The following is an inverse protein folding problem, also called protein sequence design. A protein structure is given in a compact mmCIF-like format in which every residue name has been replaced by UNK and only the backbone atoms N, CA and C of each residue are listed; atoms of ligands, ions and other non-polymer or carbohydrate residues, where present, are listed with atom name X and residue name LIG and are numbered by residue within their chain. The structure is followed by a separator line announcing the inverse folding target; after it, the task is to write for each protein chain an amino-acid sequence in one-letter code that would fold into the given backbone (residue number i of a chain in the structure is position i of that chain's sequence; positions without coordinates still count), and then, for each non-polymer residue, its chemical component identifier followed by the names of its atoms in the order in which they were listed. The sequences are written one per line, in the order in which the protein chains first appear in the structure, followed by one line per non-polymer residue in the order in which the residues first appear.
data_IF_100257213066
#
_entry.id   IF_100257213066
#
_cell.length_a   1.000
_cell.length_b   1.000
_cell.length_c   1.000
_cell.angle_alpha   90.00
_cell.angle_beta   90.00
_cell.angle_gamma   90.00
#
_symmetry.space_group_name_H-M   'P 1'
#
loop_
_entity.id
_entity.type
_entity.pdbx_description
1 polymer ?
#
# COMPACT_ATOMS: atom_id res chain seq x y z
N UNK A 1 11.41 3.58 10.68
CA UNK A 1 10.26 1.98 10.20
C UNK A 1 10.15 1.56 11.53
N UNK A 2 8.59 1.32 11.75
CA UNK A 2 7.69 0.70 12.98
C UNK A 2 7.60 -0.95 12.77
N UNK A 3 8.71 -1.22 14.19
CA UNK A 3 7.94 -2.83 14.86
C UNK A 3 6.23 -2.66 14.82
N UNK A 4 5.68 -3.61 14.47
CA UNK A 4 4.16 -3.72 15.03
C UNK A 4 3.69 -4.93 15.05
N UNK A 5 3.05 -5.54 15.62
CA UNK A 5 1.90 -6.59 15.82
C UNK A 5 0.38 -6.43 15.37
N UNK A 6 -0.07 -7.67 15.30
CA UNK A 6 -1.49 -7.84 15.71
C UNK A 6 -1.90 -8.77 16.54
N UNK A 7 -2.91 -9.04 18.09
CA UNK A 7 -3.23 -9.66 18.28
C UNK A 7 -4.05 -10.60 17.66
N UNK A 8 -4.63 -12.05 18.02
CA UNK A 8 -5.82 -12.59 17.64
C UNK A 8 -7.43 -12.17 18.09
N UNK A 9 -7.78 -12.58 17.21
CA UNK A 9 -9.74 -12.55 17.88
C UNK A 9 -9.85 -13.44 18.42
N UNK A 10 -10.10 -13.23 19.50
CA UNK A 10 -10.83 -14.64 20.77
C UNK A 10 -12.37 -14.20 20.48
N UNK A 11 -12.98 -13.78 20.84
CA UNK A 11 -14.11 -13.32 20.02
C UNK A 11 -14.76 -13.96 18.93
N UNK A 12 -16.16 -13.90 19.02
CA UNK A 12 -17.28 -14.82 17.98
C UNK A 12 -17.52 -13.28 17.17
N UNK A 13 -17.02 -12.21 17.33
CA UNK A 13 -17.47 -10.78 16.52
C UNK A 13 -15.90 -10.32 15.31
N UNK A 14 -16.56 -10.32 14.34
CA UNK A 14 -15.83 -9.97 13.67
C UNK A 14 -14.66 -8.79 13.67
N UNK A 15 -13.47 -8.95 13.75
CA UNK A 15 -12.21 -7.18 13.97
C UNK A 15 -12.48 -6.58 12.43
N UNK A 16 -13.41 -5.60 11.80
CA UNK A 16 -12.74 -4.93 10.41
C UNK A 16 -12.36 -3.58 10.67
N UNK A 17 -11.50 -3.45 9.85
CA UNK A 17 -10.47 -2.38 9.96
C UNK A 17 -10.20 -1.64 8.55
N UNK A 18 -9.69 -0.34 8.39
CA UNK A 18 -9.29 0.09 7.31
C UNK A 18 -7.70 0.39 7.54
N UNK A 19 -6.96 0.15 6.59
CA UNK A 19 -5.41 0.53 6.47
C UNK A 19 -5.11 1.65 5.19
N UNK A 20 -4.58 2.42 5.74
CA UNK A 20 -4.25 3.21 4.60
C UNK A 20 -2.55 3.80 4.88
N UNK A 21 -2.00 3.67 3.59
CA UNK A 21 -0.45 4.13 3.16
C UNK A 21 -0.55 5.26 2.72
N UNK A 22 0.36 6.45 2.81
CA UNK A 22 0.90 7.78 2.12
C UNK A 22 2.20 7.14 1.64
N UNK A 23 2.21 7.62 0.42
CA UNK A 23 3.08 7.66 -0.06
C UNK A 23 3.83 9.24 -0.37
N UNK A 24 5.43 9.01 -0.05
CA UNK A 24 5.88 10.89 -0.60
C UNK A 24 5.71 11.31 -1.90
N UNK A 25 5.45 12.57 -2.21
CA UNK A 25 5.25 13.27 -3.56
C UNK A 25 6.24 12.85 -4.47
N UNK A 26 7.19 11.89 -4.30
CA UNK A 26 8.30 11.94 -5.11
C UNK A 26 8.71 10.35 -5.06
N UNK A 27 7.68 9.64 -4.62
CA UNK A 27 7.78 8.39 -4.44
C UNK A 27 7.86 7.67 -6.05
N UNK A 28 8.25 6.41 -6.18
CA UNK A 28 8.78 5.37 -7.60
C UNK A 28 8.40 4.21 -7.00
N UNK A 29 7.56 3.71 -8.30
CA UNK A 29 7.89 2.17 -7.89
C UNK A 29 9.27 1.40 -8.49
N UNK A 30 9.40 0.08 -8.10
CA UNK A 30 10.18 -0.73 -7.14
C UNK A 30 10.00 -2.61 -7.70
N UNK A 31 10.06 -2.75 -8.61
CA UNK A 31 9.85 -4.07 -9.27
C UNK A 31 10.35 -4.86 -8.46
N UNK A 32 9.76 -5.79 -7.76
CA UNK A 32 10.39 -6.73 -6.92
C UNK A 32 10.10 -8.13 -7.31
N UNK A 33 10.74 -9.19 -6.93
CA UNK A 33 10.62 -10.54 -7.18
C UNK A 33 9.78 -11.44 -6.50
N UNK A 34 8.61 -10.79 -5.52
CA UNK A 34 7.45 -11.09 -5.55
C UNK A 34 6.19 -10.25 -5.70
N UNK A 35 4.80 -10.67 -4.75
CA UNK A 35 4.00 -9.94 -5.23
C UNK A 35 4.17 -8.81 -3.63
N UNK A 36 3.78 -7.76 -3.81
CA UNK A 36 3.58 -6.73 -2.82
C UNK A 36 2.70 -7.18 -2.03
N UNK A 37 2.28 -6.46 -0.56
CA UNK A 37 1.08 -6.26 0.17
C UNK A 37 0.84 -4.76 0.29
N UNK A 38 -0.35 -4.56 -0.61
CA UNK A 38 -1.19 -4.94 -1.36
C UNK A 38 -0.66 -5.23 -2.78
N UNK A 39 -1.47 -6.77 -2.95
CA UNK A 39 -1.11 -6.86 -4.57
C UNK A 39 -1.81 -6.22 -5.88
N UNK A 40 -0.89 -5.29 -6.33
CA UNK A 40 -1.73 -4.67 -7.64
C UNK A 40 -1.28 -4.81 -9.00
N UNK A 41 -2.32 -6.44 -9.35
CA UNK A 41 -1.40 -7.13 -10.79
C UNK A 41 -2.02 -5.98 -12.06
N UNK A 42 -2.63 -5.51 -11.81
CA UNK A 42 -3.63 -4.66 -12.92
C UNK A 42 -2.43 -3.04 -13.08
N UNK A 43 -1.41 -2.72 -12.01
CA UNK A 43 -0.80 -1.71 -12.24
C UNK A 43 -0.11 -2.33 -12.98
N UNK A 44 -0.19 -1.14 -14.30
CA UNK A 44 1.43 -1.47 -15.38
C UNK A 44 2.20 0.22 -15.37
N UNK A 45 3.24 -0.61 -14.16
CA UNK A 45 4.17 0.11 -14.16
C UNK A 45 5.83 -0.26 -14.24
N UNK A 46 6.76 0.68 -14.67
CA UNK A 46 7.81 0.36 -15.24
C UNK A 46 9.15 0.80 -13.76
N UNK A 47 10.28 -0.11 -13.83
CA UNK A 47 11.10 0.01 -12.75
C UNK A 47 11.48 1.31 -13.03
N UNK A 48 11.19 2.75 -11.56
CA UNK A 48 11.44 3.93 -11.62
C UNK A 48 10.24 4.70 -11.75
N UNK A 49 9.57 4.26 -12.36
CA UNK A 49 8.02 5.18 -12.28
C UNK A 49 7.45 6.04 -11.48
N UNK A 50 7.77 7.19 -11.23
CA UNK A 50 6.55 8.05 -10.49
C UNK A 50 5.36 7.50 -9.76
N UNK A 51 4.42 7.21 -8.86
CA UNK A 51 3.45 7.21 -8.31
C UNK A 51 2.58 8.36 -8.90
N UNK A 52 1.57 8.10 -9.68
CA UNK A 52 0.90 8.98 -10.55
C UNK A 52 -0.42 8.91 -10.92
N UNK A 53 -1.70 9.53 -11.49
CA UNK A 53 -2.23 8.94 -11.85
C UNK A 53 -3.86 8.59 -10.90
N UNK A 54 -4.56 7.99 -11.07
CA UNK A 54 -5.68 7.82 -10.28
C UNK A 54 -5.50 6.93 -9.09
N UNK A 55 -4.78 6.04 -9.36
CA UNK A 55 -4.48 4.83 -8.29
C UNK A 55 -3.44 5.56 -7.19
N UNK A 56 -3.07 7.18 -7.35
CA UNK A 56 -2.47 8.06 -6.61
C UNK A 56 -2.98 9.01 -6.61
N UNK A 57 -3.81 9.13 -6.19
CA UNK A 57 -4.16 10.49 -6.07
C UNK A 57 -3.22 11.66 -5.06
N UNK A 58 -3.35 12.87 -5.96
CA UNK A 58 -2.39 14.22 -4.08
C UNK A 58 -3.70 14.26 -3.47
N UNK A 59 -3.70 14.20 -2.27
CA UNK A 59 -4.47 14.35 -0.92
C UNK A 59 -4.93 15.92 -0.70
N UNK A 60 -3.28 16.81 -1.03
CA UNK A 60 -3.35 18.42 -0.72
C UNK A 60 -1.99 18.79 -1.60
N UNK A 61 -2.96 20.40 -2.35
CA UNK A 61 -2.23 20.79 -3.11
C UNK A 61 -1.33 21.64 -2.74
#
# INVERSE_FOLDING_TARGET
RTLHSAPANTTTMRRRVTSIRWVGDDGRFVKRAGKSSPYFPDLEYEEGDPFSGKEFPILYP
#
